data_IF_192600915918
#
_entry.id   IF_192600915918
#
_cell.length_a   1.000
_cell.length_b   1.000
_cell.length_c   1.000
_cell.angle_alpha   90.00
_cell.angle_beta   90.00
_cell.angle_gamma   90.00
#
_symmetry.space_group_name_H-M   'P 1'
#
loop_
_entity.id
_entity.type
_entity.pdbx_description
1 polymer ?
#
# COMPACT_ATOMS: atom_id res chain seq x y z
N UNK A 1 -14.62 -19.24 -17.51
CA UNK A 1 -14.10 -17.97 -16.81
C UNK A 1 -13.40 -17.58 -18.30
N UNK A 2 -13.43 -16.04 -18.52
CA UNK A 2 -13.24 -15.40 -19.32
C UNK A 2 -11.86 -15.09 -19.64
N UNK A 3 -11.83 -15.60 -21.24
CA UNK A 3 -9.83 -15.41 -21.04
C UNK A 3 -9.22 -13.96 -20.38
N UNK A 4 -9.44 -13.32 -20.22
CA UNK A 4 -9.32 -11.72 -19.41
C UNK A 4 -8.88 -11.84 -18.48
N UNK A 5 -9.81 -12.56 -17.54
CA UNK A 5 -9.60 -12.92 -15.72
C UNK A 5 -8.72 -13.94 -15.37
N UNK A 6 -8.61 -14.92 -16.26
CA UNK A 6 -7.54 -16.34 -16.22
C UNK A 6 -6.20 -15.26 -16.51
N UNK A 7 -6.22 -14.39 -18.24
CA UNK A 7 -4.53 -13.60 -17.72
C UNK A 7 -4.55 -12.70 -16.61
N UNK A 8 -5.63 -11.70 -16.34
CA UNK A 8 -5.18 -10.91 -15.23
C UNK A 8 -4.76 -11.21 -13.47
N UNK A 9 -5.60 -12.29 -13.60
CA UNK A 9 -5.31 -13.07 -12.19
C UNK A 9 -4.67 -14.66 -12.01
N UNK A 10 -3.83 -14.85 -13.02
CA UNK A 10 -3.25 -16.05 -12.86
C UNK A 10 -1.58 -15.81 -13.58
N UNK A 11 -1.88 -15.29 -14.60
CA UNK A 11 -0.57 -14.75 -15.56
C UNK A 11 -0.26 -13.65 -15.00
N UNK A 12 -1.04 -12.73 -15.29
CA UNK A 12 -0.18 -10.89 -15.16
C UNK A 12 0.21 -10.93 -13.91
N UNK A 13 0.03 -11.58 -12.44
CA UNK A 13 0.80 -11.53 -11.23
C UNK A 13 2.15 -12.20 -11.94
N UNK A 14 2.67 -12.84 -12.25
CA UNK A 14 3.70 -13.31 -12.39
C UNK A 14 4.87 -12.53 -13.49
N UNK A 15 4.31 -12.03 -14.75
CA UNK A 15 4.70 -11.14 -15.30
C UNK A 15 5.19 -9.79 -14.09
N UNK A 16 4.28 -9.08 -13.94
CA UNK A 16 4.50 -8.14 -12.74
C UNK A 16 5.63 -8.24 -11.59
N UNK A 17 6.02 -9.42 -11.29
CA UNK A 17 6.47 -10.11 -10.45
C UNK A 17 8.08 -9.99 -10.87
N UNK A 18 8.00 -10.65 -12.09
CA UNK A 18 9.54 -10.62 -13.19
C UNK A 18 10.06 -9.49 -13.28
N UNK A 19 9.13 -8.72 -14.30
CA UNK A 19 9.39 -6.92 -14.44
C UNK A 19 9.84 -6.63 -13.28
N UNK A 20 9.51 -6.57 -11.93
CA UNK A 20 10.33 -5.82 -10.69
C UNK A 20 11.26 -6.36 -10.19
N UNK A 21 11.54 -7.69 -10.35
CA UNK A 21 12.40 -8.48 -9.85
C UNK A 21 14.22 -8.17 -10.98
N UNK A 22 13.44 -8.23 -11.88
CA UNK A 22 14.45 -7.69 -13.42
C UNK A 22 14.88 -6.36 -13.16
N UNK A 23 14.10 -5.61 -13.42
CA UNK A 23 14.13 -4.03 -13.07
C UNK A 23 14.67 -3.56 -11.58
N UNK A 24 15.04 -3.89 -10.48
CA UNK A 24 15.48 -3.97 -9.34
C UNK A 24 16.70 -4.61 -9.72
N UNK A 25 17.01 -5.60 -10.15
CA UNK A 25 18.62 -6.45 -10.69
C UNK A 25 19.45 -4.93 -11.32
N UNK A 26 18.47 -5.34 -12.16
CA UNK A 26 19.06 -3.99 -13.20
C UNK A 26 19.78 -2.85 -12.81
N UNK A 27 17.92 -2.26 -11.74
CA UNK A 27 18.83 -0.79 -11.35
C UNK A 27 19.86 -0.83 -10.29
N UNK A 28 20.02 -1.59 -9.60
CA UNK A 28 20.59 -1.92 -8.32
C UNK A 28 22.79 -2.24 -9.08
N UNK A 29 22.88 -3.35 -10.18
CA UNK A 29 23.68 -3.16 -10.81
C UNK A 29 24.31 -2.06 -11.98
N UNK A 30 23.38 -1.70 -12.45
CA UNK A 30 23.92 -0.21 -13.00
C UNK A 30 23.92 1.12 -12.59
N UNK A 31 23.07 1.16 -11.54
CA UNK A 31 22.86 2.42 -11.19
C UNK A 31 22.78 3.06 -9.20
N UNK A 32 24.05 1.39 -8.43
CA UNK A 32 23.65 1.41 -7.49
C UNK A 32 24.22 2.74 -6.24
N UNK A 33 25.12 3.52 -7.25
CA UNK A 33 25.11 4.96 -6.39
C UNK A 33 25.00 6.27 -6.96
N UNK A 34 23.57 5.79 -7.72
CA UNK A 34 22.81 6.73 -7.87
C UNK A 34 21.11 6.71 -7.03
N UNK A 35 21.00 5.53 -6.69
CA UNK A 35 20.21 5.67 -5.83
C UNK A 35 20.07 6.60 -4.61
N UNK A 36 20.19 7.66 -4.58
CA UNK A 36 19.81 8.81 -3.36
C UNK A 36 18.68 8.90 -3.48
N UNK A 37 17.46 8.89 -2.02
CA UNK A 37 16.84 9.69 -2.03
C UNK A 37 17.37 11.30 -1.49
N UNK A 38 16.92 12.14 -2.08
CA UNK A 38 17.41 13.92 -1.46
C UNK A 38 16.56 14.09 -0.84
N UNK A 39 17.46 14.02 0.60
CA UNK A 39 16.64 14.22 1.82
C UNK A 39 16.41 15.59 1.88
N UNK A 40 15.43 16.15 1.58
CA UNK A 40 14.52 17.59 1.67
C UNK A 40 14.48 18.08 2.95
N UNK A 41 15.05 17.42 3.79
CA UNK A 41 14.16 17.75 5.49
C UNK A 41 15.43 19.03 5.51
N UNK A 42 16.73 19.06 5.06
CA UNK A 42 17.52 20.21 5.47
C UNK A 42 16.73 21.49 4.65
N UNK A 43 16.12 21.40 3.60
CA UNK A 43 15.56 22.69 3.14
C UNK A 43 14.33 22.94 3.64
N UNK A 44 13.36 22.20 4.31
CA UNK A 44 12.34 22.78 5.14
C UNK A 44 11.66 21.05 5.81
N UNK A 45 11.73 21.76 6.92
CA UNK A 45 11.70 21.30 8.35
C UNK A 45 10.53 20.79 9.30
N UNK A 46 9.89 21.82 9.19
CA UNK A 46 8.72 21.58 9.85
C UNK A 46 7.41 21.35 9.69
N UNK A 47 6.75 21.13 8.41
CA UNK A 47 5.66 20.68 6.96
C UNK A 47 6.11 19.68 6.51
N UNK A 48 7.61 19.16 6.67
CA UNK A 48 8.25 18.05 6.64
C UNK A 48 8.01 16.73 7.48
N UNK A 49 8.37 17.39 9.11
CA UNK A 49 7.96 16.27 9.82
C UNK A 49 6.03 16.22 10.41
N UNK A 50 5.01 17.03 10.03
CA UNK A 50 3.87 16.55 10.31
C UNK A 50 3.23 15.96 8.98
N UNK A 51 4.00 16.16 8.14
CA UNK A 51 3.64 15.44 6.91
C UNK A 51 4.07 13.60 6.95
N UNK A 52 5.24 13.89 7.68
CA UNK A 52 6.20 12.41 7.50
C UNK A 52 5.74 11.41 8.40
N UNK A 53 5.39 12.12 9.90
CA UNK A 53 5.12 11.32 10.80
C UNK A 53 4.00 10.75 10.63
N UNK A 54 2.67 11.30 10.18
CA UNK A 54 1.27 10.34 10.20
C UNK A 54 1.32 9.81 8.65
N UNK A 55 2.14 10.02 7.77
CA UNK A 55 2.60 8.86 6.39
C UNK A 55 3.20 7.88 7.09
N UNK A 56 4.12 7.63 8.08
CA UNK A 56 4.93 6.46 8.27
C UNK A 56 4.13 5.63 9.20
N UNK A 57 3.54 6.31 10.11
CA UNK A 57 2.76 5.97 11.03
C UNK A 57 1.39 4.88 10.37
N UNK A 58 1.01 5.96 9.49
CA UNK A 58 -0.04 5.38 8.86
C UNK A 58 0.14 4.44 8.29
N UNK A 59 0.52 3.87 7.15
CA UNK A 59 1.23 3.23 6.48
C UNK A 59 2.02 1.87 6.62
N UNK A 60 3.10 1.84 7.51
CA UNK A 60 3.36 0.70 8.89
C UNK A 60 2.00 0.15 8.89
N UNK A 61 1.17 0.77 9.96
CA UNK A 61 0.56 0.01 10.61
C UNK A 61 -0.76 -0.51 9.67
N UNK A 62 -1.26 0.24 8.88
CA UNK A 62 -1.65 -0.13 7.25
C UNK A 62 -1.21 -1.82 7.00
N UNK A 63 0.14 -1.55 6.44
CA UNK A 63 0.95 -2.47 5.77
C UNK A 63 1.02 -3.92 6.96
N UNK A 64 1.09 -3.37 8.25
CA UNK A 64 1.11 -4.57 9.20
C UNK A 64 -0.11 -5.46 9.31
N UNK A 65 -1.03 -4.82 9.64
CA UNK A 65 -2.52 -5.46 9.26
C UNK A 65 -2.47 -5.88 8.29
N UNK A 66 -2.50 -5.50 6.58
CA UNK A 66 -2.52 -6.48 5.61
C UNK A 66 -1.91 -7.73 6.27
N UNK A 67 -0.57 -7.71 6.37
CA UNK A 67 0.65 -8.24 6.67
C UNK A 67 -0.07 -9.78 7.59
N UNK A 68 -0.57 -9.49 8.35
CA UNK A 68 -1.21 -10.30 9.70
C UNK A 68 -2.19 -11.04 8.75
N UNK A 69 -3.10 -10.37 8.47
CA UNK A 69 -3.94 -11.02 7.40
C UNK A 69 -3.76 -11.72 6.51
N UNK A 70 -2.68 -11.66 5.69
CA UNK A 70 -2.05 -12.48 4.82
C UNK A 70 -1.01 -13.41 5.39
N UNK A 71 -0.30 -13.65 6.05
CA UNK A 71 0.60 -14.50 6.92
C UNK A 71 -0.65 -15.80 8.21
N UNK A 72 -1.41 -14.89 9.09
CA UNK A 72 -2.33 -16.00 9.66
C UNK A 72 -3.88 -15.22 9.76
N UNK A 73 -4.14 -15.55 8.31
CA UNK A 73 -5.65 -15.14 7.85
C UNK A 73 -6.59 -15.91 9.06
N UNK A 74 -6.61 -16.78 9.31
CA UNK A 74 -7.23 -18.00 10.76
C UNK A 74 -7.48 -16.78 11.93
N UNK A 75 -6.48 -16.41 12.05
CA UNK A 75 -6.33 -15.68 13.44
C UNK A 75 -7.19 -14.31 12.98
N UNK A 76 -6.96 -13.64 12.32
CA UNK A 76 -8.01 -12.81 12.04
C UNK A 76 -9.01 -12.95 11.72
N UNK A 77 -9.71 -13.77 11.17
CA UNK A 77 -10.89 -14.59 10.87
C UNK A 77 -11.63 -14.28 12.25
N UNK A 78 -11.13 -15.32 13.17
CA UNK A 78 -11.18 -15.61 14.56
C UNK A 78 -11.34 -14.77 15.15
N UNK A 79 -10.51 -13.29 15.67
CA UNK A 79 -10.85 -12.34 15.61
C UNK A 79 -11.84 -11.52 15.77
N UNK A 80 -12.23 -11.14 13.94
CA UNK A 80 -13.40 -10.59 13.39
C UNK A 80 -14.49 -11.59 13.81
N UNK A 81 -14.64 -12.56 14.06
CA UNK A 81 -15.99 -13.22 14.54
C UNK A 81 -16.99 -12.34 15.19
N UNK A 82 -16.17 -12.07 16.30
CA UNK A 82 -17.07 -10.73 17.41
C UNK A 82 -17.45 -9.50 16.32
N UNK A 83 -18.85 -8.78 16.49
CA UNK A 83 -18.84 -7.72 16.22
C UNK A 83 -17.92 -6.22 16.63
N UNK A 84 -17.55 -6.47 18.15
CA UNK A 84 -17.07 -5.79 18.66
C UNK A 84 -15.31 -5.28 18.69
N UNK A 85 -14.97 -6.51 18.33
CA UNK A 85 -13.58 -6.98 18.19
C UNK A 85 -13.04 -6.30 16.33
N UNK A 86 -14.02 -6.55 15.69
CA UNK A 86 -14.39 -6.05 14.14
C UNK A 86 -14.35 -4.81 14.09
N UNK A 87 -14.95 -4.40 15.05
CA UNK A 87 -15.65 -2.15 14.96
C UNK A 87 -14.19 -1.67 15.60
N UNK A 88 -13.57 -2.41 16.54
CA UNK A 88 -12.08 -1.61 16.96
C UNK A 88 -11.02 -2.08 15.61
N UNK A 89 -11.17 -3.14 14.85
CA UNK A 89 -10.12 -3.25 13.95
C UNK A 89 -10.73 -2.32 12.76
N UNK A 90 -11.82 -2.67 12.23
CA UNK A 90 -12.07 -1.73 11.48
C UNK A 90 -11.99 0.44 11.38
N UNK A 91 -12.12 0.70 13.08
CA UNK A 91 -12.02 2.03 13.54
C UNK A 91 -10.02 2.45 13.47
N UNK A 92 -9.44 1.53 14.32
CA UNK A 92 -7.84 1.47 14.74
C UNK A 92 -7.64 1.57 12.44
N UNK A 93 -7.73 0.75 12.25
CA UNK A 93 -7.50 0.97 9.88
C UNK A 93 -8.01 2.36 9.78
N UNK A 94 -9.37 2.50 9.67
CA UNK A 94 -9.82 3.54 9.06
C UNK A 94 -9.11 4.71 9.79
N UNK A 95 -8.45 5.01 11.14
CA UNK A 95 -7.63 6.13 11.86
C UNK A 95 -5.95 5.88 11.11
N UNK A 96 -5.53 4.87 10.73
CA UNK A 96 -4.82 4.75 10.56
C UNK A 96 -4.54 5.40 9.22
N UNK A 97 -5.44 4.84 8.02
CA UNK A 97 -5.85 5.10 6.74
C UNK A 97 -5.85 6.58 6.95
N UNK A 98 -6.96 7.86 7.34
CA UNK A 98 -6.69 8.85 7.71
C UNK A 98 -5.76 9.51 7.76
N UNK A 99 -4.49 9.14 8.88
CA UNK A 99 -3.25 9.60 9.12
C UNK A 99 -2.35 9.36 8.07
N UNK A 100 -2.53 8.56 7.24
CA UNK A 100 -1.73 8.41 5.75
C UNK A 100 -1.82 9.37 4.50
N UNK A 101 -3.67 9.58 4.53
CA UNK A 101 -4.17 10.50 3.49
C UNK A 101 -3.29 12.31 4.36
N UNK A 102 -3.70 12.13 5.35
CA UNK A 102 -3.11 13.90 6.13
C UNK A 102 -2.18 13.79 5.44
N UNK A 103 -1.36 13.09 5.71
CA UNK A 103 0.37 12.92 5.82
C UNK A 103 0.87 12.85 4.22
N UNK A 104 0.02 11.86 3.33
CA UNK A 104 0.65 12.50 1.81
C UNK A 104 0.07 13.48 1.16
N UNK A 105 -1.11 14.24 1.59
CA UNK A 105 -1.55 14.97 1.22
C UNK A 105 -0.37 16.87 1.64
N UNK A 106 0.02 16.85 3.31
CA UNK A 106 0.66 17.31 3.46
C UNK A 106 2.42 17.43 2.34
N UNK A 107 2.75 16.39 2.36
CA UNK A 107 3.88 15.96 1.04
C UNK A 107 3.97 16.43 0.00
N UNK A 108 2.49 15.99 -0.66
CA UNK A 108 2.21 16.58 -1.97
C UNK A 108 2.69 18.09 -1.79
N UNK A 109 1.28 18.80 -1.09
CA UNK A 109 1.04 19.97 -0.76
C UNK A 109 2.64 20.78 -0.81
N UNK A 110 3.72 20.51 -0.18
CA UNK A 110 5.02 20.93 0.25
C UNK A 110 5.48 20.35 -0.77
N UNK A 111 5.46 19.44 -1.98
CA UNK A 111 6.30 19.87 -2.57
C UNK A 111 5.74 20.62 -4.09
N UNK A 112 4.47 20.77 -4.17
CA UNK A 112 4.04 21.34 -4.97
C UNK A 112 4.31 22.85 -4.56
N UNK A 113 4.04 23.68 -3.41
CA UNK A 113 4.02 24.91 -3.17
C UNK A 113 5.32 25.20 -2.39
N UNK A 114 5.92 24.66 -1.67
CA UNK A 114 7.56 24.93 -1.17
C UNK A 114 8.50 25.47 -2.34
N UNK A 115 8.77 26.47 -2.45
CA UNK A 115 9.52 26.86 -3.87
C UNK A 115 11.37 25.96 -3.63
N UNK A 116 11.85 25.86 -2.49
CA UNK A 116 12.65 25.08 -2.41
C UNK A 116 12.63 23.59 -2.46
N UNK A 117 11.58 23.63 -2.49
CA UNK A 117 11.23 21.78 -2.53
C UNK A 117 11.18 21.58 -3.59
N UNK A 118 10.22 22.41 -4.15
CA UNK A 118 9.72 22.20 -5.83
C UNK A 118 10.99 22.13 -6.73
N UNK A 119 12.24 22.89 -6.38
CA UNK A 119 13.65 22.51 -7.15
C UNK A 119 14.15 21.31 -6.93
N UNK A 120 13.87 20.75 -6.37
CA UNK A 120 14.75 19.38 -6.22
C UNK A 120 13.83 18.05 -6.32
N UNK A 121 12.46 18.36 -6.58
CA UNK A 121 11.21 17.64 -6.99
C UNK A 121 11.41 16.90 -8.02
N UNK A 122 11.31 15.53 -8.45
CA UNK A 122 11.48 14.80 -9.57
C UNK A 122 9.61 14.58 -9.56
N UNK A 123 9.16 14.69 -10.87
CA UNK A 123 8.16 14.08 -11.60
C UNK A 123 7.78 12.70 -11.48
N UNK A 124 8.92 11.62 -10.86
CA UNK A 124 8.69 10.77 -10.59
C UNK A 124 8.24 10.18 -8.86
N UNK A 125 8.93 11.50 -8.43
CA UNK A 125 8.25 11.81 -6.83
C UNK A 125 6.74 12.03 -6.39
N UNK A 126 6.42 12.98 -7.51
CA UNK A 126 4.96 13.38 -7.08
C UNK A 126 3.89 11.73 -8.08
N UNK A 127 4.55 11.05 -8.92
CA UNK A 127 3.54 10.50 -9.70
C UNK A 127 3.33 8.84 -8.43
N UNK A 128 4.51 8.57 -7.44
CA UNK A 128 4.02 7.57 -6.75
C UNK A 128 3.48 8.22 -5.46
N UNK A 129 3.67 9.66 -4.90
CA UNK A 129 2.73 10.05 -4.09
C UNK A 129 1.43 10.42 -4.24
N UNK A 130 0.88 10.16 -5.51
CA UNK A 130 -0.52 10.15 -6.31
C UNK A 130 -0.87 8.84 -6.37
N UNK A 131 -0.40 7.82 -6.55
CA UNK A 131 -0.02 6.44 -6.66
C UNK A 131 -0.77 5.75 -5.55
N UNK A 132 0.07 6.14 -4.30
CA UNK A 132 0.18 5.94 -2.86
C UNK A 132 -2.04 6.60 -2.33
N UNK A 133 -1.38 7.97 -2.64
CA UNK A 133 -3.21 8.68 -2.09
C UNK A 133 -3.79 8.10 -3.02
N UNK A 134 -4.20 7.84 -4.12
CA UNK A 134 -5.19 6.58 -4.58
C UNK A 134 -5.52 5.45 -3.79
N UNK A 135 -3.85 4.54 -3.80
CA UNK A 135 -4.92 3.51 -3.12
C UNK A 135 -5.03 3.54 -1.25
N UNK A 136 -4.38 4.78 -1.34
CA UNK A 136 -4.94 5.01 0.70
C UNK A 136 -6.43 5.18 0.40
N UNK A 137 -6.96 5.95 -0.56
CA UNK A 137 -8.33 6.50 -0.74
C UNK A 137 -9.40 5.42 -1.10
N UNK A 138 -9.03 4.77 -1.72
CA UNK A 138 -9.68 3.43 -2.63
C UNK A 138 -9.76 2.32 -0.80
N UNK A 139 -8.77 2.22 -0.24
CA UNK A 139 -8.75 1.49 0.73
C UNK A 139 -10.09 2.44 1.83
N UNK A 140 -9.77 3.30 1.88
CA UNK A 140 -11.23 3.96 3.10
C UNK A 140 -12.22 3.72 2.22
N UNK A 141 -12.12 3.87 1.03
CA UNK A 141 -13.68 3.82 -0.09
C UNK A 141 -14.18 2.10 0.61
N UNK A 142 -13.39 1.26 0.58
CA UNK A 142 -13.90 -0.15 0.41
C UNK A 142 -14.25 -0.39 2.08
N UNK A 143 -13.22 0.30 2.87
CA UNK A 143 -13.16 0.02 4.54
C UNK A 143 -15.01 1.09 5.10
N UNK A 144 -15.02 1.90 4.01
CA UNK A 144 -16.58 2.50 4.41
C UNK A 144 -17.50 2.22 3.74
N UNK A 145 -17.47 1.56 3.15
CA UNK A 145 -18.74 0.62 1.91
C UNK A 145 -18.94 -0.77 2.50
N UNK A 146 -17.71 -1.89 2.56
CA UNK A 146 -17.71 -3.07 3.36
C UNK A 146 -17.37 -3.16 4.07
N UNK A 147 -18.17 -3.28 5.32
CA UNK A 147 -17.57 -3.22 7.13
C UNK A 147 -16.84 -4.53 7.20
N UNK A 148 -16.91 -5.74 6.01
CA UNK A 148 -16.76 -6.99 6.09
C UNK A 148 -15.09 -7.00 5.45
N UNK A 149 -14.69 -5.88 4.81
CA UNK A 149 -13.20 -6.21 4.26
C UNK A 149 -12.13 -6.74 4.46
N UNK A 150 -12.12 -6.59 5.37
CA UNK A 150 -10.65 -7.01 6.64
C UNK A 150 -11.13 -8.77 6.39
N UNK A 151 -12.40 -9.14 6.80
CA UNK A 151 -12.52 -10.61 6.50
C UNK A 151 -12.62 -11.21 5.47
N UNK A 152 -12.76 -10.39 4.07
CA UNK A 152 -12.77 -11.15 2.96
C UNK A 152 -11.12 -11.13 2.56
N UNK A 153 -10.60 -10.20 2.65
CA UNK A 153 -8.99 -10.06 2.46
C UNK A 153 -8.20 -11.31 3.32
N UNK A 154 -9.14 -12.27 4.19
CA UNK A 154 -8.12 -12.59 5.33
C UNK A 154 -8.86 -14.00 4.96
N UNK A 155 -10.33 -14.28 3.87
CA UNK A 155 -10.95 -15.59 3.48
C UNK A 155 -10.76 -15.67 2.12
N UNK A 156 -10.39 -14.46 1.37
CA UNK A 156 -10.52 -15.03 0.14
C UNK A 156 -9.23 -14.92 -0.54
N UNK A 157 -9.32 -13.48 -0.09
CA UNK A 157 -8.00 -12.66 -1.12
C UNK A 157 -6.70 -13.37 -0.47
N UNK A 158 -6.31 -13.52 0.26
CA UNK A 158 -5.26 -14.10 1.45
C UNK A 158 -4.91 -15.39 0.68
N UNK A 159 -5.65 -16.73 0.46
CA UNK A 159 -5.75 -17.57 0.22
C UNK A 159 -4.89 -17.50 -1.38
N UNK A 160 -5.88 -16.71 -2.19
CA UNK A 160 -5.45 -16.33 -3.58
C UNK A 160 -3.99 -16.06 -3.94
N UNK A 161 -3.61 -15.45 -3.01
CA UNK A 161 -2.13 -14.75 -2.85
C UNK A 161 -1.46 -16.11 -2.69
N UNK A 162 -1.49 -16.96 -1.88
CA UNK A 162 -0.57 -17.93 -1.52
C UNK A 162 -0.78 -19.01 -2.50
N UNK A 163 -1.76 -19.18 -3.20
CA UNK A 163 -1.70 -20.00 -4.64
C UNK A 163 -0.94 -19.47 -5.70
N UNK A 164 -0.62 -18.03 -5.66
CA UNK A 164 0.09 -17.27 -6.42
C UNK A 164 1.81 -18.08 -6.18
N UNK A 165 1.91 -17.72 -4.89
CA UNK A 165 3.33 -18.32 -3.85
C UNK A 165 3.27 -19.50 -4.40
N UNK A 166 2.61 -20.41 -4.38
CA UNK A 166 2.95 -22.28 -4.86
C UNK A 166 2.85 -22.44 -6.46
N UNK A 167 2.94 -21.40 -7.10
CA UNK A 167 2.96 -21.65 -8.39
C UNK A 167 1.15 -22.68 -8.61
N UNK A 168 0.31 -22.60 -7.88
CA UNK A 168 -1.03 -23.21 -8.13
C UNK A 168 -2.45 -22.15 -8.36
N UNK A 169 -2.16 -21.05 -9.21
CA UNK A 169 -3.28 -19.99 -8.99
C UNK A 169 -4.25 -20.16 -9.11
N UNK A 170 -5.13 -19.70 -8.23
CA UNK A 170 -7.08 -20.19 -8.06
C UNK A 170 -7.44 -18.98 -8.40
N UNK A 171 -7.89 -18.42 -9.50
CA UNK A 171 -8.42 -17.13 -10.23
C UNK A 171 -10.42 -17.30 -9.44
N UNK A 172 -10.96 -18.25 -9.24
CA UNK A 172 -11.69 -18.63 -8.80
C UNK A 172 -12.29 -18.42 -6.78
N UNK A 173 -11.34 -18.26 -6.81
CA UNK A 173 -11.43 -17.95 -5.03
C UNK A 173 -11.18 -16.17 -5.01
N UNK A 174 -11.14 -15.22 -5.67
CA UNK A 174 -11.43 -13.77 -6.06
C UNK A 174 -12.22 -13.26 -6.89
#
# INVERSE_FOLDING_TARGET
>A
MDSLNTFFFSGYPYVVVVVFLIGTIYRYNRKGYQVTSLSAQFLEGKIGFWGSVPFHWGILMILLGHLAAFLVPSGVIAWNSNPTRLLIHEGLNLTFAVALIIGLLALIGRRLFHPRIKMVTTPMDLFIEFVLLTQALLGCWIALNYRWGSTWFAADLSPYLWSLITFSPQPEAV
#
